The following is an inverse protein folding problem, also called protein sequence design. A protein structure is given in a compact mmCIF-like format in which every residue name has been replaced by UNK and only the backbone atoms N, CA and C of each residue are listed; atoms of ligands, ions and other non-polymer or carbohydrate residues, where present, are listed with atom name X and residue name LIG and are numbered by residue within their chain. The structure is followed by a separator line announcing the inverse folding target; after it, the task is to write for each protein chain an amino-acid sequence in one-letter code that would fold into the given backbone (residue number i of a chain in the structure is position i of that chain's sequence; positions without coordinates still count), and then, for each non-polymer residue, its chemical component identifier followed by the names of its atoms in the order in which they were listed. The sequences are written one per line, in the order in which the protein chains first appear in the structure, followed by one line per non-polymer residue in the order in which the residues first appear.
data_IF_352854207204
#
_entry.id   IF_352854207204
#
_cell.length_a   1.000
_cell.length_b   1.000
_cell.length_c   1.000
_cell.angle_alpha   90.00
_cell.angle_beta   90.00
_cell.angle_gamma   90.00
#
_symmetry.space_group_name_H-M   'P 1'
#
loop_
_entity.id
_entity.type
_entity.pdbx_description
1 polymer ?
#
# COMPACT_ATOMS: atom_id res chain seq x y z
N UNK A 1 -24.28 -74.59 45.40
CA UNK A 1 -22.70 -74.71 46.42
C UNK A 1 -21.70 -74.13 45.90
N UNK A 2 -21.65 -73.13 47.22
CA UNK A 2 -20.29 -72.45 48.07
C UNK A 2 -19.46 -71.79 46.93
N UNK A 3 -19.78 -70.52 46.91
CA UNK A 3 -18.42 -69.59 48.01
C UNK A 3 -16.92 -70.11 47.69
N UNK A 4 -16.39 -69.12 47.35
CA UNK A 4 -15.86 -67.62 48.04
C UNK A 4 -15.13 -66.99 47.30
N UNK A 5 -15.04 -65.89 46.88
CA UNK A 5 -14.17 -64.42 47.95
C UNK A 5 -12.96 -64.19 47.42
N UNK A 6 -12.12 -63.20 47.01
CA UNK A 6 -11.68 -61.65 47.85
C UNK A 6 -11.71 -60.40 47.14
N UNK A 7 -12.71 -59.68 46.86
CA UNK A 7 -12.25 -58.25 47.54
C UNK A 7 -10.98 -57.65 47.33
N UNK A 8 -10.56 -56.57 46.03
CA UNK A 8 -10.43 -55.53 47.07
C UNK A 8 -10.68 -54.11 46.21
N UNK A 9 -11.16 -52.79 46.80
CA UNK A 9 -11.80 -51.47 46.27
C UNK A 9 -10.58 -50.92 46.30
N UNK A 10 -11.09 -49.66 44.84
CA UNK A 10 -10.62 -48.85 45.55
C UNK A 10 -10.80 -47.76 44.26
N UNK A 11 -11.96 -47.00 44.85
CA UNK A 11 -12.98 -45.97 43.76
C UNK A 11 -11.96 -44.65 44.16
N UNK A 12 -11.24 -44.24 43.03
CA UNK A 12 -10.84 -42.44 42.90
C UNK A 12 -11.20 -41.83 41.71
N UNK A 13 -12.47 -41.10 42.33
CA UNK A 13 -12.73 -40.12 41.27
C UNK A 13 -12.20 -39.37 41.21
N UNK A 14 -11.81 -38.95 39.83
CA UNK A 14 -11.40 -38.05 39.56
C UNK A 14 -12.21 -36.67 38.61
N UNK A 15 -12.82 -36.32 39.23
CA UNK A 15 -13.08 -34.94 38.79
C UNK A 15 -12.15 -33.76 38.27
N UNK A 16 -12.00 -34.32 36.76
CA UNK A 16 -11.18 -33.23 35.96
C UNK A 16 -12.36 -32.09 35.27
N UNK A 17 -11.89 -31.13 36.12
CA UNK A 17 -12.73 -29.85 35.37
C UNK A 17 -11.88 -29.48 34.16
N UNK A 18 -12.44 -29.98 33.03
CA UNK A 18 -12.05 -29.76 31.65
C UNK A 18 -12.50 -27.81 31.32
N UNK A 19 -11.91 -27.27 32.17
CA UNK A 19 -11.56 -26.00 31.09
C UNK A 19 -11.05 -26.00 29.73
N UNK A 20 -12.46 -25.99 29.17
CA UNK A 20 -12.32 -25.69 27.37
C UNK A 20 -11.93 -24.33 27.14
N UNK A 21 -10.50 -24.13 27.35
CA UNK A 21 -10.16 -22.88 26.56
C UNK A 21 -10.91 -22.42 25.21
N UNK A 22 -11.60 -22.21 24.90
CA UNK A 22 -12.45 -21.68 23.82
C UNK A 22 -11.13 -21.14 22.71
N UNK A 23 -10.55 -21.47 21.48
CA UNK A 23 -9.66 -20.59 20.84
C UNK A 23 -10.74 -19.26 20.99
N UNK A 24 -9.53 -18.65 21.37
CA UNK A 24 -9.83 -16.85 21.14
C UNK A 24 -10.35 -16.49 19.66
N UNK A 25 -11.47 -15.99 19.47
CA UNK A 25 -12.21 -15.44 17.93
C UNK A 25 -10.86 -14.37 17.50
N UNK A 26 -9.76 -14.95 16.74
CA UNK A 26 -9.32 -13.57 16.28
C UNK A 26 -10.12 -12.51 15.57
N UNK A 27 -10.53 -11.31 15.33
CA UNK A 27 -11.56 -10.68 14.86
C UNK A 27 -10.59 -10.46 13.16
N UNK A 28 -11.44 -10.71 12.24
CA UNK A 28 -11.03 -11.14 10.54
C UNK A 28 -9.94 -9.63 10.59
N UNK A 29 -9.01 -9.62 9.65
CA UNK A 29 -8.31 -8.14 9.42
C UNK A 29 -9.33 -7.42 8.96
N UNK A 30 -9.38 -6.19 8.95
CA UNK A 30 -10.75 -5.14 8.81
C UNK A 30 -10.00 -4.60 7.64
N UNK A 31 -11.18 -4.65 6.46
CA UNK A 31 -10.61 -3.39 5.55
C UNK A 31 -11.03 -2.01 5.81
N UNK A 32 -9.55 -1.22 5.37
CA UNK A 32 -9.35 0.08 5.19
C UNK A 32 -9.77 0.94 4.21
N UNK A 33 -11.00 0.98 4.65
CA UNK A 33 -11.52 2.12 3.23
C UNK A 33 -11.22 3.89 3.01
N UNK A 34 -10.97 4.10 2.28
CA UNK A 34 -10.18 5.58 2.16
C UNK A 34 -8.82 6.05 1.53
N UNK A 35 -8.20 7.11 2.06
CA UNK A 35 -6.94 7.65 1.49
C UNK A 35 -5.68 7.06 2.22
N UNK A 36 -5.16 6.76 1.78
CA UNK A 36 -3.64 6.91 2.26
C UNK A 36 -2.57 7.63 1.33
N UNK A 37 -2.61 9.22 2.36
CA UNK A 37 -1.95 10.36 1.97
C UNK A 37 -0.85 10.21 1.97
N UNK A 38 -0.01 10.02 0.74
CA UNK A 38 1.34 10.06 0.63
C UNK A 38 2.11 11.04 1.29
N UNK A 39 3.35 10.65 1.93
CA UNK A 39 4.21 12.04 2.23
C UNK A 39 5.30 11.64 1.11
N UNK A 40 6.17 13.05 1.00
CA UNK A 40 6.86 12.86 0.04
C UNK A 40 8.09 12.40 0.19
N UNK A 41 8.63 11.89 -0.53
CA UNK A 41 10.47 11.09 -0.63
C UNK A 41 11.20 12.33 -0.44
N UNK A 42 11.87 12.04 0.70
CA UNK A 42 12.64 13.75 1.52
C UNK A 42 14.05 12.59 1.05
N UNK A 43 15.15 13.24 0.60
CA UNK A 43 16.42 12.66 1.05
C UNK A 43 17.16 13.53 1.54
N UNK A 44 17.96 13.20 2.99
CA UNK A 44 18.67 14.34 3.56
C UNK A 44 19.75 13.52 4.56
N UNK A 45 20.76 14.13 4.40
CA UNK A 45 22.15 13.32 5.49
C UNK A 45 22.06 12.05 5.09
N UNK A 46 22.06 11.54 4.05
CA UNK A 46 22.01 10.05 3.41
C UNK A 46 20.86 9.28 3.97
N UNK A 47 19.38 9.59 4.69
CA UNK A 47 18.67 9.04 4.94
C UNK A 47 17.42 9.23 3.71
N UNK A 48 17.02 8.02 3.78
CA UNK A 48 15.37 8.34 2.36
C UNK A 48 14.08 8.05 3.34
N UNK A 49 13.49 9.17 3.64
CA UNK A 49 12.11 8.89 4.50
C UNK A 49 10.84 9.78 3.53
N UNK A 50 9.89 9.20 3.97
CA UNK A 50 8.51 9.15 2.82
C UNK A 50 8.66 8.17 1.91
N UNK A 51 7.54 8.37 0.93
CA UNK A 51 7.91 7.16 -0.18
C UNK A 51 8.74 7.66 -1.45
N UNK A 52 9.07 6.53 -1.73
CA UNK A 52 10.00 6.19 -2.86
C UNK A 52 9.93 4.87 -3.40
N UNK A 53 10.52 4.63 -4.90
CA UNK A 53 10.69 3.68 -5.92
C UNK A 53 12.29 3.18 -5.30
N UNK A 54 12.40 2.00 -5.87
CA UNK A 54 13.40 1.43 -6.36
C UNK A 54 13.77 0.11 -7.38
N UNK A 55 14.05 -0.01 -8.57
CA UNK A 55 14.32 -0.99 -9.15
C UNK A 55 15.54 -1.95 -8.87
N UNK A 56 15.07 -3.45 -8.28
CA UNK A 56 15.63 -4.07 -8.75
C UNK A 56 16.23 -5.10 -9.49
N UNK A 57 17.66 -4.92 -9.61
CA UNK A 57 18.62 -5.68 -11.34
C UNK A 57 17.86 -7.42 -10.82
N UNK A 58 18.06 -7.74 -12.15
CA UNK A 58 17.20 -8.81 -12.42
C UNK A 58 17.89 -10.28 -11.74
N UNK A 59 19.23 -9.67 -11.23
CA UNK A 59 20.44 -10.62 -10.41
C UNK A 59 20.06 -10.44 -8.75
N UNK A 60 19.52 -9.34 -8.46
CA UNK A 60 19.23 -9.12 -6.83
C UNK A 60 18.12 -9.16 -6.32
N UNK A 61 17.84 -8.73 -4.67
CA UNK A 61 16.64 -9.27 -3.85
C UNK A 61 16.25 -7.59 -3.41
N UNK A 62 15.54 -7.65 -2.05
CA UNK A 62 15.07 -6.92 -1.67
C UNK A 62 16.02 -5.51 -0.96
N UNK A 63 17.41 -5.94 -0.92
CA UNK A 63 18.69 -5.54 -0.55
C UNK A 63 19.65 -4.79 -1.78
N UNK A 64 19.32 -5.52 -2.89
CA UNK A 64 19.95 -5.08 -4.06
C UNK A 64 20.59 -6.26 -4.93
N UNK A 65 21.67 -5.90 -5.80
CA UNK A 65 21.73 -4.67 -6.35
C UNK A 65 20.76 -4.16 -7.33
N UNK A 66 20.49 -2.54 -7.02
CA UNK A 66 19.21 -1.98 -7.96
C UNK A 66 19.64 -1.28 -8.85
N UNK A 67 19.04 -0.81 -9.91
CA UNK A 67 19.13 0.18 -10.86
C UNK A 67 19.02 1.73 -10.76
N UNK A 68 20.46 2.57 -10.83
CA UNK A 68 20.63 3.66 -11.38
C UNK A 68 19.64 4.36 -12.14
N UNK A 69 18.96 5.26 -10.93
CA UNK A 69 18.07 6.21 -11.71
C UNK A 69 18.93 7.65 -11.97
N UNK A 70 19.74 7.91 -13.03
CA UNK A 70 20.41 8.94 -13.44
C UNK A 70 19.39 10.08 -12.95
N UNK A 71 18.30 10.17 -13.33
CA UNK A 71 17.25 11.59 -12.86
C UNK A 71 16.95 11.86 -11.33
N UNK A 72 17.49 10.72 -10.66
CA UNK A 72 17.31 11.05 -9.52
C UNK A 72 17.69 12.38 -9.01
N UNK A 73 17.10 12.91 -7.75
CA UNK A 73 17.92 13.92 -6.95
C UNK A 73 18.89 13.83 -6.18
N UNK A 74 18.48 12.35 -5.40
CA UNK A 74 18.88 11.94 -4.60
C UNK A 74 20.52 11.91 -4.61
N UNK A 75 21.09 11.85 -3.25
CA UNK A 75 22.79 11.12 -3.52
C UNK A 75 22.67 9.64 -3.56
N UNK A 76 21.97 8.96 -3.48
CA UNK A 76 21.98 7.59 -3.89
C UNK A 76 21.04 7.60 -5.08
N UNK A 77 21.50 7.66 -6.34
CA UNK A 77 20.53 7.72 -7.36
C UNK A 77 19.77 6.39 -7.65
N UNK A 78 19.83 5.04 -6.99
CA UNK A 78 19.16 4.33 -6.69
C UNK A 78 17.50 4.16 -6.41
N UNK A 79 17.60 5.22 -5.75
CA UNK A 79 16.35 5.88 -5.08
C UNK A 79 15.75 6.84 -5.98
N UNK A 80 14.05 6.64 -6.19
CA UNK A 80 13.39 7.48 -6.84
C UNK A 80 12.50 7.70 -6.03
N UNK A 81 12.45 8.96 -5.09
CA UNK A 81 11.56 9.95 -4.36
C UNK A 81 10.24 10.03 -5.10
N UNK A 82 9.22 9.70 -4.18
CA UNK A 82 7.44 10.40 -4.74
C UNK A 82 7.14 10.84 -4.15
N UNK A 83 5.87 11.85 -4.96
CA UNK A 83 5.03 12.44 -4.03
C UNK A 83 3.59 11.53 -4.32
N UNK A 84 2.58 12.32 -3.35
CA UNK A 84 1.24 12.46 -3.92
C UNK A 84 0.79 13.05 -5.06
N UNK A 85 -0.24 12.08 -5.74
CA UNK A 85 -0.84 12.59 -7.04
C UNK A 85 -1.79 13.10 -7.02
N UNK A 86 -2.55 13.84 -8.10
CA UNK A 86 -4.00 14.66 -7.65
C UNK A 86 -4.47 14.40 -6.82
N UNK A 87 -4.73 12.81 -6.67
CA UNK A 87 -5.78 12.20 -5.59
C UNK A 87 -5.08 12.45 -4.05
N UNK A 88 -3.74 12.83 -4.12
CA UNK A 88 -3.60 13.07 -2.73
C UNK A 88 -3.10 11.71 -2.22
N UNK A 89 -2.71 10.41 -3.21
CA UNK A 89 -2.28 9.33 -2.90
C UNK A 89 -2.95 8.22 -2.72
N UNK A 90 -2.87 7.04 -2.29
CA UNK A 90 -3.34 5.65 -3.07
C UNK A 90 -5.00 5.34 -2.13
N UNK A 91 -5.63 5.19 -3.04
CA UNK A 91 -7.06 5.01 -2.36
C UNK A 91 -7.39 3.97 -2.41
N UNK A 92 -7.71 3.21 -1.45
CA UNK A 92 -8.19 2.04 -0.74
C UNK A 92 -9.94 1.68 -0.64
N UNK A 93 -10.09 0.84 -1.45
CA UNK A 93 -11.82 0.53 -1.94
C UNK A 93 -12.10 1.18 -3.34
N UNK A 94 -10.89 1.54 -3.75
CA UNK A 94 -12.06 2.56 -5.14
C UNK A 94 -10.58 2.56 -6.16
N UNK A 95 -11.06 2.28 -6.97
CA UNK A 95 -9.62 2.61 -8.60
C UNK A 95 -9.39 3.79 -8.88
N UNK A 96 -8.58 4.50 -9.19
CA UNK A 96 -8.01 5.29 -9.62
C UNK A 96 -7.20 5.12 -11.43
N UNK A 97 -8.31 4.98 -11.76
CA UNK A 97 -7.62 4.52 -13.34
C UNK A 97 -6.92 5.87 -14.26
N UNK A 98 -5.95 5.37 -15.27
CA UNK A 98 -6.04 6.40 -15.84
C UNK A 98 -6.61 6.86 -17.09
N UNK A 99 -5.94 8.22 -17.48
CA UNK A 99 -7.07 8.48 -18.01
C UNK A 99 -6.70 8.10 -19.94
N UNK A 100 -7.41 8.11 -20.95
CA UNK A 100 -7.79 7.63 -22.29
C UNK A 100 -6.21 7.80 -23.00
N UNK A 101 -6.37 9.22 -22.46
CA UNK A 101 -4.74 10.00 -23.26
C UNK A 101 -3.69 9.54 -21.88
N UNK A 102 -3.22 8.34 -21.61
CA UNK A 102 -1.94 8.01 -20.60
C UNK A 102 -0.90 8.71 -20.86
N UNK A 103 -0.28 8.82 -22.36
CA UNK A 103 0.98 9.58 -22.74
C UNK A 103 0.90 10.51 -23.74
N UNK A 104 1.61 11.55 -23.29
CA UNK A 104 2.24 12.42 -24.17
C UNK A 104 2.74 12.01 -25.59
N UNK A 105 3.56 13.02 -26.39
CA UNK A 105 4.00 12.33 -27.79
C UNK A 105 5.57 12.00 -27.69
N UNK A 106 5.91 12.27 -26.55
CA UNK A 106 7.46 11.79 -25.89
C UNK A 106 7.43 10.40 -24.87
N UNK A 107 5.92 9.77 -24.79
CA UNK A 107 6.23 8.91 -24.02
C UNK A 107 5.89 9.23 -22.56
N UNK A 108 5.86 10.37 -21.93
CA UNK A 108 5.81 10.80 -20.45
C UNK A 108 4.05 10.54 -20.34
N UNK A 109 4.54 9.50 -18.84
CA UNK A 109 3.11 9.36 -18.51
C UNK A 109 2.05 11.11 -17.77
N UNK A 110 1.37 11.34 -18.67
CA UNK A 110 0.71 12.21 -18.28
C UNK A 110 -0.71 12.22 -16.91
N UNK A 111 -0.84 10.82 -16.41
CA UNK A 111 -1.32 10.76 -15.38
C UNK A 111 -0.82 10.45 -14.11
N UNK A 112 -0.73 11.12 -13.48
CA UNK A 112 -0.48 10.93 -11.79
C UNK A 112 -1.57 11.09 -10.60
N UNK A 113 -2.22 9.66 -10.75
CA UNK A 113 -3.50 9.89 -9.99
C UNK A 113 -2.60 9.40 -8.23
N UNK A 114 -2.37 8.29 -8.00
CA UNK A 114 -1.74 7.59 -7.03
C UNK A 114 -0.65 8.79 -6.90
N UNK A 115 0.64 8.71 -7.66
CA UNK A 115 1.43 9.57 -7.29
C UNK A 115 1.94 10.57 -8.55
N UNK A 116 2.47 11.96 -8.51
CA UNK A 116 3.05 12.84 -9.67
C UNK A 116 3.82 12.11 -10.18
N UNK A 117 3.78 12.46 -11.57
CA UNK A 117 4.94 11.83 -12.56
C UNK A 117 6.43 12.20 -11.79
N UNK A 118 7.06 11.31 -12.11
CA UNK A 118 8.21 11.09 -11.85
C UNK A 118 9.57 10.99 -12.74
N UNK A 119 10.75 11.51 -13.19
CA UNK A 119 11.55 11.42 -14.13
C UNK A 119 12.31 10.05 -13.79
N UNK A 120 11.66 8.51 -14.98
CA UNK A 120 12.90 7.78 -14.80
C UNK A 120 13.66 7.54 -15.91
N UNK A 121 14.95 7.55 -16.30
CA UNK A 121 15.81 7.45 -17.97
C UNK A 121 15.25 8.10 -18.39
N UNK A 122 14.91 9.37 -18.33
CA UNK A 122 14.49 10.67 -19.37
C UNK A 122 13.00 10.72 -19.79
N UNK A 123 12.56 9.80 -19.40
CA UNK A 123 10.95 9.59 -19.42
C UNK A 123 9.92 9.96 -18.28
N UNK A 124 8.85 10.69 -17.76
CA UNK A 124 8.14 10.24 -16.62
C UNK A 124 7.45 8.88 -16.30
N UNK A 125 7.54 8.32 -15.35
CA UNK A 125 6.41 7.11 -14.82
C UNK A 125 5.47 7.71 -13.96
N UNK A 126 4.40 7.08 -14.28
CA UNK A 126 3.24 7.68 -13.01
C UNK A 126 2.47 6.27 -12.58
N UNK A 127 1.74 6.42 -11.63
CA UNK A 127 0.86 5.58 -11.26
C UNK A 127 -0.52 5.47 -10.90
N UNK A 128 -0.83 4.50 -11.39
CA UNK A 128 -2.75 4.32 -11.26
C UNK A 128 -3.10 2.84 -10.58
N UNK A 129 -4.77 2.57 -10.11
CA UNK A 129 -5.07 1.86 -10.42
C UNK A 129 -6.40 1.58 -11.14
N UNK A 130 -6.23 0.00 -12.00
CA UNK A 130 -6.90 0.17 -12.83
C UNK A 130 -7.43 -1.42 -12.69
N UNK A 131 -8.61 -0.99 -13.23
CA UNK A 131 -10.04 -2.20 -13.02
C UNK A 131 -9.55 -3.71 -14.04
N UNK A 132 -9.10 -3.56 -14.94
CA UNK A 132 -8.42 -4.20 -15.86
C UNK A 132 -6.32 -3.87 -16.20
N UNK A 133 -5.63 -4.71 -16.29
CA UNK A 133 -4.55 -4.57 -16.16
C UNK A 133 -4.10 -4.51 -17.51
N UNK A 134 -3.98 -2.67 -17.94
CA UNK A 134 -3.76 -2.58 -19.38
C UNK A 134 -2.67 -3.25 -19.89
N UNK A 135 -1.72 -4.20 -19.45
CA UNK A 135 -0.64 -4.93 -20.39
C UNK A 135 -1.47 -5.84 -21.17
N UNK A 136 -2.13 -6.80 -20.09
CA UNK A 136 -2.62 -7.97 -20.52
C UNK A 136 -3.82 -7.95 -20.63
N UNK A 137 -4.90 -7.04 -20.47
CA UNK A 137 -5.96 -7.09 -20.59
C UNK A 137 -6.92 -7.63 -19.34
N UNK A 138 -6.58 -8.58 -18.33
CA UNK A 138 -6.94 -9.49 -17.39
C UNK A 138 -7.28 -8.62 -16.03
N UNK A 139 -8.32 -9.37 -15.61
CA UNK A 139 -9.18 -8.06 -14.69
C UNK A 139 -8.67 -8.28 -13.61
N UNK A 140 -8.43 -6.55 -12.50
CA UNK A 140 -7.89 -7.01 -11.60
C UNK A 140 -8.51 -6.96 -10.37
N UNK A 141 -7.61 -7.25 -9.07
CA UNK A 141 -8.47 -7.04 -7.78
C UNK A 141 -8.95 -5.63 -7.33
N UNK A 142 -10.04 -4.80 -7.04
CA UNK A 142 -9.91 -3.57 -6.20
C UNK A 142 -9.03 -3.76 -5.59
N UNK A 143 -8.56 -2.39 -5.47
CA UNK A 143 -6.96 -1.83 -4.55
C UNK A 143 -7.37 -1.34 -3.22
N UNK A 144 -6.88 -2.91 -2.15
CA UNK A 144 -7.78 -2.50 -0.59
C UNK A 144 -6.58 -3.07 -0.13
N UNK A 145 -6.55 -2.17 1.27
CA UNK A 145 -5.39 -2.79 2.47
C UNK A 145 -6.38 -2.80 3.68
N UNK A 146 -5.91 -3.94 4.46
CA UNK A 146 -6.79 -4.64 5.45
C UNK A 146 -5.61 -4.16 7.20
N UNK A 147 -6.50 -3.67 7.76
CA UNK A 147 -5.29 -3.86 9.18
C UNK A 147 -6.27 -4.76 10.19
N UNK A 148 -4.98 -5.60 10.83
CA UNK A 148 -4.84 -6.47 11.81
C UNK A 148 -3.87 -6.37 12.92
N UNK A 149 -4.46 -5.46 14.17
CA UNK A 149 -3.43 -5.13 14.81
C UNK A 149 -2.36 -4.09 14.87
N UNK A 150 -2.95 -3.23 14.01
CA UNK A 150 -1.67 -2.28 13.40
C UNK A 150 -0.67 -2.52 12.54
N UNK A 151 -1.16 -4.26 12.03
CA UNK A 151 -0.37 -4.46 10.36
C UNK A 151 -0.77 -4.56 9.35
N UNK A 152 -0.19 -4.04 8.33
CA UNK A 152 -0.80 -3.82 7.04
C UNK A 152 -0.59 -4.94 6.30
N UNK A 153 -1.66 -5.56 5.56
CA UNK A 153 -1.78 -6.22 4.28
C UNK A 153 -2.71 -6.04 3.34
N UNK A 154 -2.78 -6.44 1.91
CA UNK A 154 -3.69 -6.20 0.81
C UNK A 154 -3.15 -6.76 -0.76
N UNK A 155 -4.68 -6.54 -1.35
CA UNK A 155 -4.47 -6.66 -3.01
C UNK A 155 -4.18 -5.56 -3.41
N UNK A 156 -2.77 -4.87 -3.76
CA UNK A 156 -2.83 -3.88 -5.17
C UNK A 156 -2.42 -4.45 -6.48
N UNK A 157 -3.04 -5.58 -6.81
CA UNK A 157 -2.99 -6.50 -8.26
C UNK A 157 -3.48 -5.46 -9.46
N UNK A 158 -4.37 -4.18 -9.07
CA UNK A 158 -4.59 -3.36 -9.72
C UNK A 158 -3.28 -1.94 -10.15
N UNK A 159 -2.95 -1.88 -9.37
CA UNK A 159 -1.67 -1.02 -9.62
C UNK A 159 -0.66 -0.99 -10.76
N UNK A 160 -0.53 -0.12 -11.70
CA UNK A 160 0.37 -0.21 -12.71
C UNK A 160 0.90 1.36 -12.60
N UNK A 161 2.10 1.22 -13.42
CA UNK A 161 2.86 2.02 -13.76
C UNK A 161 2.87 2.10 -15.67
N UNK A 162 2.69 3.60 -15.62
CA UNK A 162 2.53 3.66 -16.96
C UNK A 162 4.29 4.50 -17.57
N UNK A 163 5.13 3.96 -18.25
CA UNK A 163 6.12 4.70 -18.83
C UNK A 163 6.55 4.01 -20.25
N UNK A 164 6.67 5.26 -20.99
CA UNK A 164 7.76 5.00 -22.54
C UNK A 164 6.93 4.22 -23.13
N UNK A 165 5.10 5.13 -23.14
CA UNK A 165 4.22 4.78 -24.11
C UNK A 165 3.67 2.96 -23.75
N UNK A 166 3.97 2.53 -22.50
CA UNK A 166 3.70 0.86 -22.12
C UNK A 166 3.36 1.11 -20.55
N UNK A 167 2.73 0.04 -20.51
CA UNK A 167 2.11 0.05 -18.87
C UNK A 167 3.00 -1.33 -18.23
N UNK A 168 3.37 -1.01 -16.82
CA UNK A 168 3.88 -2.54 -16.79
C UNK A 168 2.85 -2.18 -15.08
N UNK A 169 2.22 -3.89 -14.56
CA UNK A 169 1.82 -4.07 -13.65
C UNK A 169 2.62 -3.79 -12.77
N UNK A 170 2.73 -3.32 -11.46
CA UNK A 170 3.47 -3.12 -10.14
C UNK A 170 2.69 -3.55 -8.93
N UNK A 171 1.64 -4.12 -9.29
CA UNK A 171 0.77 -4.64 -7.84
C UNK A 171 1.32 -5.28 -7.19
N UNK A 172 0.42 -6.17 -5.84
CA UNK A 172 0.71 -7.53 -5.67
C UNK A 172 -0.26 -7.68 -4.83
N UNK A 173 -0.97 -8.84 -5.02
CA UNK A 173 -0.62 -9.94 -5.87
C UNK A 173 -0.83 -9.58 -7.20
N UNK A 174 -0.08 -10.50 -7.93
CA UNK A 174 -0.35 -10.06 -9.57
C UNK A 174 -2.04 -10.28 -9.91
N UNK A 175 -2.37 -9.95 -10.78
CA UNK A 175 -3.82 -9.79 -11.36
C UNK A 175 -3.84 -11.77 -11.35
N UNK A 176 -5.14 -12.30 -10.85
CA UNK A 176 -5.28 -13.51 -10.96
C UNK A 176 -4.48 -14.31 -9.40
N UNK A 177 -3.96 -13.63 -8.18
CA UNK A 177 -3.60 -13.46 -7.23
C UNK A 177 -2.44 -14.06 -6.43
N UNK A 178 -1.65 -14.30 -7.81
CA UNK A 178 -0.18 -15.12 -7.84
C UNK A 178 1.00 -13.98 -7.13
N UNK A 179 2.22 -14.44 -6.72
CA UNK A 179 3.13 -14.04 -6.42
C UNK A 179 4.32 -14.40 -7.80
N UNK A 180 4.70 -14.81 -8.90
CA UNK A 180 5.67 -14.79 -9.51
C UNK A 180 6.69 -14.19 -9.29
N UNK A 181 7.97 -14.80 -9.24
CA UNK A 181 9.02 -14.74 -9.02
C UNK A 181 9.60 -14.02 -8.09
N UNK A 182 10.09 -12.77 -7.99
CA UNK A 182 10.01 -11.86 -6.85
C UNK A 182 9.37 -10.84 -6.44
N UNK A 183 7.70 -11.14 -6.66
CA UNK A 183 7.08 -10.76 -5.84
C UNK A 183 6.24 -10.90 -4.85
N UNK A 184 6.00 -10.02 -3.79
CA UNK A 184 6.10 -10.55 -2.29
C UNK A 184 4.85 -9.93 -1.95
N UNK A 185 3.92 -10.23 -1.05
CA UNK A 185 2.87 -9.83 -0.18
C UNK A 185 3.08 -8.31 0.00
N UNK A 186 2.25 -7.67 0.01
CA UNK A 186 1.82 -6.33 0.83
C UNK A 186 2.15 -6.21 1.99
N UNK A 187 3.04 -5.49 2.78
CA UNK A 187 3.31 -5.75 4.12
C UNK A 187 3.75 -4.03 5.06
N UNK A 188 3.18 -4.13 5.91
CA UNK A 188 3.23 -2.94 6.74
C UNK A 188 3.07 -2.61 7.99
N UNK A 189 2.69 -1.51 8.87
CA UNK A 189 2.26 -0.80 9.83
C UNK A 189 1.42 0.62 9.72
N UNK A 190 0.02 0.28 10.74
CA UNK A 190 -0.01 1.81 10.52
C UNK A 190 -0.89 1.51 12.32
N UNK A 191 -0.19 3.17 12.52
CA UNK A 191 -0.40 3.43 14.39
C UNK A 191 -1.73 4.24 14.37
N UNK A 192 -2.36 4.71 15.52
CA UNK A 192 -3.31 4.61 16.06
C UNK A 192 -3.80 6.53 15.56
N UNK A 193 -2.77 7.05 15.16
CA UNK A 193 -2.83 8.33 14.57
C UNK A 193 -3.22 8.27 13.02
N UNK A 194 -3.24 7.30 12.31
CA UNK A 194 -2.82 7.12 11.08
C UNK A 194 -1.94 6.91 10.49
N UNK A 195 -0.45 7.33 10.88
CA UNK A 195 0.88 7.17 10.45
C UNK A 195 0.79 5.48 9.59
N UNK A 196 1.14 5.48 8.41
CA UNK A 196 1.51 4.53 7.96
C UNK A 196 2.57 3.95 7.23
N UNK A 197 3.30 2.58 6.76
CA UNK A 197 4.52 2.66 5.99
C UNK A 197 3.84 1.83 5.42
N UNK A 198 3.30 1.01 3.87
CA UNK A 198 3.74 -0.55 3.16
C UNK A 198 4.85 -0.67 2.52
N UNK A 199 4.92 -1.85 2.09
CA UNK A 199 6.09 -2.19 1.55
C UNK A 199 5.88 -3.42 0.77
N UNK A 200 6.25 -3.21 -0.57
CA UNK A 200 6.27 -4.43 -1.60
C UNK A 200 6.85 -4.67 -2.69
N UNK A 201 7.43 -5.37 -2.98
CA UNK A 201 8.37 -5.64 -4.22
C UNK A 201 6.65 -6.43 -5.24
N UNK A 202 6.93 -6.45 -6.32
CA UNK A 202 6.41 -6.29 -8.13
C UNK A 202 7.38 -6.78 -9.08
N UNK A 203 7.48 -7.88 -9.25
CA UNK A 203 8.52 -8.57 -10.96
C UNK A 203 7.81 -8.08 -11.98
N UNK A 204 8.50 -7.32 -12.69
CA UNK A 204 8.07 -6.92 -14.21
C UNK A 204 7.91 -8.53 -14.88
N UNK A 205 6.67 -8.23 -15.74
CA UNK A 205 6.18 -9.78 -16.62
C UNK A 205 6.62 -9.09 -17.90
N UNK A 206 7.32 -9.56 -18.84
CA UNK A 206 7.38 -8.23 -20.60
C UNK A 206 8.17 -7.49 -20.20
N UNK A 207 8.08 -6.53 -21.99
CA UNK A 207 8.62 -5.52 -21.74
C UNK A 207 10.15 -5.70 -21.93
N UNK A 208 10.97 -4.02 -21.92
CA UNK A 208 12.28 -4.22 -22.12
C UNK A 208 12.76 -4.02 -20.27
N UNK A 209 12.22 -4.01 -19.50
CA UNK A 209 12.34 -3.80 -18.05
C UNK A 209 12.16 -5.46 -17.36
N UNK A 210 11.82 -6.50 -18.30
CA UNK A 210 11.67 -8.36 -18.07
C UNK A 210 12.25 -8.79 -17.09
N UNK A 211 12.35 -9.06 -16.23
CA UNK A 211 12.81 -9.83 -14.62
C UNK A 211 13.34 -8.86 -13.79
N UNK A 212 12.87 -7.37 -13.81
CA UNK A 212 13.22 -6.52 -13.22
C UNK A 212 12.07 -6.17 -12.06
N UNK A 213 12.72 -5.91 -11.09
CA UNK A 213 11.25 -5.86 -9.94
C UNK A 213 11.18 -4.83 -9.39
N UNK A 214 10.22 -4.28 -9.11
CA UNK A 214 9.96 -2.76 -8.45
C UNK A 214 9.90 -2.62 -6.77
N UNK A 215 10.39 -2.39 -5.99
CA UNK A 215 10.40 -2.45 -4.61
C UNK A 215 10.08 -0.74 -4.62
N UNK A 216 8.68 -0.53 -3.59
CA UNK A 216 7.90 0.04 -3.09
C UNK A 216 7.94 0.59 -2.40
N UNK A 217 7.75 1.45 -1.30
CA UNK A 217 8.04 2.21 0.12
C UNK A 217 6.86 3.04 -0.21
N UNK A 218 5.92 3.30 0.04
CA UNK A 218 4.69 4.23 0.28
C UNK A 218 4.81 4.87 1.84
N UNK A 219 4.32 5.54 2.66
CA UNK A 219 4.48 6.25 3.93
C UNK A 219 3.60 7.23 3.63
N UNK A 220 3.20 7.70 4.58
CA UNK A 220 2.38 8.78 5.04
C UNK A 220 1.11 8.70 6.30
N UNK A 221 -0.01 8.84 5.71
CA UNK A 221 -1.45 9.01 6.89
C UNK A 221 -2.61 8.66 6.14
N UNK A 222 -3.12 7.94 6.72
CA UNK A 222 -4.71 7.33 6.07
C UNK A 222 -5.55 8.39 6.63
N UNK A 223 -6.52 8.40 5.84
CA UNK A 223 -7.30 9.34 5.88
C UNK A 223 -8.63 9.04 5.81
N UNK A 224 -8.84 8.01 6.97
CA UNK A 224 -10.14 7.25 6.72
C UNK A 224 -10.36 6.69 8.21
N UNK A 225 -11.59 5.93 8.42
CA UNK A 225 -11.50 5.31 10.15
C UNK A 225 -10.95 4.45 10.48
N UNK A 226 -10.00 4.23 11.45
CA UNK A 226 -9.17 3.19 11.68
C UNK A 226 -10.87 2.32 12.58
N UNK A 227 -10.12 0.94 12.67
CA UNK A 227 -10.99 0.02 13.21
C UNK A 227 -10.64 0.37 14.76
N UNK A 228 -11.68 1.00 15.72
CA UNK A 228 -11.82 1.09 17.15
C UNK A 228 -11.48 -0.10 17.70
N UNK A 229 -10.40 -0.68 18.49
CA UNK A 229 -10.49 -2.08 19.50
C UNK A 229 -11.50 -2.01 20.06
N UNK A 230 -12.34 -3.50 19.93
CA UNK A 230 -14.21 -2.72 21.03
C UNK A 230 -13.57 -2.72 22.45
N UNK A 231 -13.83 -1.74 23.25
CA UNK A 231 -14.12 -1.34 24.53
C UNK A 231 -13.82 -3.07 25.17
N UNK A 232 -12.96 -3.59 25.89
CA UNK A 232 -12.75 -3.83 26.73
C UNK A 232 -13.66 -4.67 27.64
N UNK A 233 -15.05 -5.32 27.24
CA UNK A 233 -16.16 -5.86 27.68
C UNK A 233 -15.88 -5.67 29.34
N UNK A 234 -17.08 -4.77 29.90
CA UNK A 234 -16.95 -4.67 31.13
C UNK A 234 -16.87 -6.08 31.83
N UNK A 235 -16.36 -6.24 33.13
CA UNK A 235 -16.42 -7.44 34.05
C UNK A 235 -18.19 -7.38 34.33
N UNK A 236 -18.44 -8.16 33.69
CA UNK A 236 -19.70 -8.65 34.20
C UNK A 236 -20.19 -8.72 35.85
N UNK A 237 -20.88 -7.66 35.86
CA UNK A 237 -21.18 -7.71 37.97
C UNK A 237 -22.20 -9.01 37.99
N UNK A 238 -21.75 -10.03 38.77
CA UNK A 238 -23.10 -10.83 38.63
C UNK A 238 -24.46 -10.50 39.31
N UNK A 239 -25.08 -10.58 38.28
CA UNK A 239 -26.74 -9.93 38.55
C UNK A 239 -27.46 -10.79 39.25
N UNK A 240 -28.13 -9.92 40.54
CA UNK A 240 -29.00 -10.50 41.24
C UNK A 240 -30.12 -10.89 40.55
N UNK A 241 -31.24 -12.28 41.42
CA UNK A 241 -31.78 -12.82 40.67
C UNK A 241 -33.27 -11.96 40.80
N UNK A 242 -34.39 -11.78 39.88
CA UNK A 242 -35.66 -11.40 39.86
C UNK A 242 -36.25 -10.40 39.50
N UNK A 243 -36.43 -10.10 37.77
CA UNK A 243 -37.53 -9.48 37.37
C UNK A 243 -38.48 -10.50 35.94
N UNK A 244 -39.49 -10.76 36.24
CA UNK A 244 -40.39 -11.17 35.05
C UNK A 244 -40.46 -10.25 33.46
N UNK A 245 -40.31 -10.71 32.29
CA UNK A 245 -40.57 -9.87 31.35
C UNK A 245 -41.74 -9.03 31.10
N UNK A 246 -41.70 -8.02 30.48
CA UNK A 246 -42.92 -7.16 30.02
C UNK A 246 -42.87 -7.39 28.61
N UNK A 247 -44.13 -7.35 28.13
CA UNK A 247 -44.93 -8.17 26.90
C UNK A 247 -44.42 -7.12 25.81
N UNK A 248 -44.73 -7.98 24.83
CA UNK A 248 -44.75 -7.06 23.44
C UNK A 248 -45.92 -6.45 22.89
N UNK A 249 -45.55 -4.87 22.85
CA UNK A 249 -46.74 -4.44 21.88
C UNK A 249 -46.17 -4.62 20.26
N UNK A 250 -47.50 -4.58 19.65
CA UNK A 250 -47.71 -4.63 18.15
C UNK A 250 -47.42 -3.28 17.56
N UNK A 251 -46.63 -2.99 16.34
CA UNK A 251 -46.85 -1.88 15.45
C UNK A 251 -47.42 -1.67 14.12
N UNK A 252 -48.28 -0.65 14.07
CA UNK A 252 -49.11 -0.64 13.16
C UNK A 252 -48.27 0.02 11.81
N UNK A 253 -49.04 -0.58 10.81
CA UNK A 253 -48.41 0.19 9.33
C UNK A 253 -47.57 0.93 8.76
N UNK A 254 -47.32 1.40 7.75
CA UNK A 254 -46.54 2.49 7.41
C UNK A 254 -47.82 3.38 6.14
N UNK A 255 -47.36 4.17 6.10
CA UNK A 255 -48.48 5.29 4.57
C UNK A 255 -47.32 5.87 3.85
N UNK A 256 -47.44 5.79 3.13
CA UNK A 256 -46.42 5.88 1.68
C UNK A 256 -46.46 7.29 1.03
N UNK A 257 -45.56 7.95 1.04
CA UNK A 257 -45.08 9.29 0.14
C UNK A 257 -46.11 9.91 -0.83
N UNK A 258 -46.42 11.63 -0.85
CA UNK A 258 -47.02 12.16 -2.34
C UNK A 258 -45.34 12.86 -2.64
N UNK A 259 -45.57 12.82 -3.72
CA UNK A 259 -44.68 13.63 -4.40
C UNK A 259 -45.34 15.04 -5.46
N UNK A 260 -44.64 15.38 -6.33
CA UNK A 260 -45.09 16.90 -6.17
C UNK A 260 -45.94 18.15 -6.50
N UNK A 261 -45.79 19.57 -6.87
CA UNK A 261 -46.72 20.60 -7.75
C UNK A 261 -45.83 21.05 -7.50
N UNK A 262 -45.38 21.76 -8.86
CA UNK A 262 -44.46 23.05 -9.67
C UNK A 262 -45.99 24.16 -9.70
N UNK A 263 -45.18 25.52 -9.40
CA UNK A 263 -45.70 26.46 -9.84
C UNK A 263 -45.06 27.95 -9.78
N UNK A 264 -43.99 28.45 -11.06
CA UNK A 264 -43.45 29.38 -10.47
C UNK A 264 -43.96 30.53 -10.52
N UNK A 265 -43.31 31.49 -10.18
CA UNK A 265 -43.40 33.09 -10.43
C UNK A 265 -42.31 34.02 -9.80
N UNK A 266 -41.64 34.43 -10.69
CA UNK A 266 -40.55 35.67 -10.51
C UNK A 266 -41.22 36.59 -11.39
N UNK A 267 -40.47 38.06 -11.08
CA UNK A 267 -39.14 38.67 -11.10
C UNK A 267 -38.85 40.07 -10.16
N UNK A 268 -37.91 40.32 -9.98
CA UNK A 268 -37.19 41.49 -9.20
C UNK A 268 -37.02 42.85 -9.38
N UNK A 269 -36.56 44.18 -9.31
CA UNK A 269 -35.25 44.05 -8.34
C UNK A 269 -35.14 44.97 -7.36
N UNK A 270 -33.71 45.41 -7.10
CA UNK A 270 -33.29 46.57 -5.98
C UNK A 270 -33.27 46.19 -4.66
N UNK A 271 -31.92 46.28 -3.53
CA UNK A 271 -31.15 47.82 -3.77
C UNK A 271 -29.83 47.01 -3.14
N UNK A 272 -29.05 47.33 -3.24
CA UNK A 272 -28.03 47.31 -2.04
C UNK A 272 -26.79 48.40 -2.30
N UNK A 273 -25.63 49.16 -1.63
CA UNK A 273 -25.38 48.48 -0.61
C UNK A 273 -25.11 48.98 0.56
N UNK A 274 -24.38 48.49 2.11
CA UNK A 274 -23.75 48.94 3.09
C UNK A 274 -22.90 47.77 3.62
N UNK A 275 -22.18 48.54 3.86
CA UNK A 275 -20.86 47.65 5.07
C UNK A 275 -20.08 49.10 5.65
N UNK A 276 -19.13 48.85 6.45
CA UNK A 276 -19.35 47.88 7.42
C UNK A 276 -18.94 48.29 8.96
N UNK A 277 -19.39 47.19 9.49
CA UNK A 277 -18.73 47.62 10.98
C UNK A 277 -18.07 46.39 11.41
N UNK A 278 -16.87 46.85 11.49
CA UNK A 278 -15.54 46.10 12.45
C UNK A 278 -16.19 45.08 13.97
N UNK A 279 -15.52 43.99 14.02
CA UNK A 279 -14.58 44.00 14.95
C UNK A 279 -13.62 42.76 15.43
N UNK A 280 -12.83 43.31 16.19
CA UNK A 280 -11.81 42.24 17.22
C UNK A 280 -10.58 41.40 16.31
N UNK A 281 -9.79 41.39 16.41
CA UNK A 281 -8.76 40.77 16.70
C UNK A 281 -8.76 39.24 16.98
N UNK A 282 -8.49 37.96 16.42
CA UNK A 282 -8.09 36.78 16.42
C UNK A 282 -6.63 36.78 16.63
N UNK A 283 -5.96 35.95 17.44
CA UNK A 283 -4.68 35.37 17.04
C UNK A 283 -4.54 34.34 16.95
N UNK A 284 -3.30 34.30 15.76
CA UNK A 284 -2.92 33.60 15.23
C UNK A 284 -2.79 31.51 15.44
N UNK A 285 -3.35 30.68 14.66
CA UNK A 285 -2.94 29.80 15.12
C UNK A 285 -1.43 29.36 15.39
N UNK A 286 -0.85 29.50 16.18
CA UNK A 286 0.38 28.63 17.27
C UNK A 286 0.46 27.18 16.05
N UNK A 287 2.10 27.52 15.46
CA UNK A 287 2.39 26.41 14.66
C UNK A 287 2.42 25.10 15.60
N UNK A 288 1.84 24.19 15.49
CA UNK A 288 1.40 23.24 15.87
C UNK A 288 2.74 22.07 15.46
N UNK A 289 3.67 22.06 16.63
CA UNK A 289 5.11 21.57 16.40
C UNK A 289 4.43 20.18 15.39
N UNK A 290 5.39 19.46 14.30
CA UNK A 290 5.01 18.22 13.68
C UNK A 290 4.89 17.06 14.89
N UNK A 291 3.78 15.82 14.15
CA UNK A 291 3.79 14.72 15.48
C UNK A 291 4.70 13.76 14.12
N UNK A 292 5.93 13.36 14.84
CA UNK A 292 7.00 12.41 14.25
C UNK A 292 6.33 11.42 12.97
N UNK A 293 6.10 12.07 11.72
CA UNK A 293 5.78 10.77 10.92
C UNK A 293 6.61 9.50 11.08
N UNK A 294 6.02 8.51 10.92
CA UNK A 294 6.59 7.34 11.65
C UNK A 294 7.58 6.56 10.71
N UNK A 295 9.24 7.44 10.98
CA UNK A 295 10.36 7.28 10.17
C UNK A 295 10.61 5.75 10.35
N UNK A 296 10.25 4.42 10.07
CA UNK A 296 10.84 3.30 9.86
C UNK A 296 12.11 4.01 9.07
N UNK A 297 12.92 4.55 9.64
CA UNK A 297 14.43 4.86 8.87
C UNK A 297 14.72 3.33 8.14
N UNK A 298 14.92 3.24 7.11
CA UNK A 298 16.14 2.34 6.58
C UNK A 298 17.19 2.61 6.57
N UNK A 299 17.79 2.43 7.62
CA UNK A 299 19.49 2.56 7.78
C UNK A 299 20.08 1.93 6.38
N UNK A 300 20.05 2.81 5.26
CA UNK A 300 20.43 2.56 4.18
C UNK A 300 22.37 2.42 4.56
N UNK A 301 22.75 0.79 4.65
CA UNK A 301 24.33 0.82 5.05
C UNK A 301 24.87 1.09 4.11
N UNK A 302 25.76 2.34 4.54
CA UNK A 302 27.26 2.73 3.74
C UNK A 302 28.13 2.15 3.71
N UNK A 303 28.58 2.04 2.56
CA UNK A 303 29.74 1.55 2.47
C UNK A 303 30.20 -0.33 2.72
N UNK A 304 29.87 -1.22 1.82
CA UNK A 304 30.62 -1.96 1.01
C UNK A 304 31.32 -1.60 0.07
N UNK A 305 32.50 -0.90 0.39
CA UNK A 305 32.98 -0.89 -0.77
C UNK A 305 33.79 -1.86 -1.09
N UNK A 306 33.51 -2.68 -2.31
CA UNK A 306 33.73 -3.50 -3.23
C UNK A 306 35.06 -3.29 -3.87
N UNK A 307 36.21 -3.71 -3.44
CA UNK A 307 37.94 -3.27 -3.79
C UNK A 307 37.47 -4.14 -5.10
N UNK A 308 36.82 -5.24 -4.96
CA UNK A 308 37.21 -6.44 -5.99
C UNK A 308 36.31 -6.25 -6.97
N UNK A 309 35.33 -5.35 -6.85
CA UNK A 309 34.35 -5.13 -8.26
C UNK A 309 35.28 -4.59 -9.24
N UNK A 310 36.13 -3.69 -8.78
CA UNK A 310 36.92 -2.80 -10.30
C UNK A 310 37.83 -3.95 -10.53
N UNK A 311 39.01 -4.61 -10.43
CA UNK A 311 39.56 -5.59 -10.81
C UNK A 311 39.09 -6.80 -11.56
N UNK A 312 37.15 -6.85 -10.99
CA UNK A 312 36.36 -8.25 -12.12
C UNK A 312 35.77 -7.96 -12.81
N UNK A 313 35.60 -6.32 -13.01
CA UNK A 313 35.15 -5.64 -14.29
C UNK A 313 35.90 -5.79 -15.23
N UNK A 314 36.94 -5.11 -14.85
CA UNK A 314 38.41 -5.08 -15.80
C UNK A 314 38.56 -6.75 -16.49
N UNK A 315 38.51 -7.16 -15.34
CA UNK A 315 38.97 -8.61 -16.50
C UNK A 315 38.22 -9.09 -17.23
N UNK A 316 36.52 -9.26 -16.89
CA UNK A 316 35.60 -9.36 -17.66
C UNK A 316 35.58 -8.24 -19.23
N UNK A 317 35.74 -7.23 -18.81
CA UNK A 317 36.16 -6.01 -19.72
C UNK A 317 37.23 -6.62 -20.85
N UNK A 318 38.43 -6.99 -20.46
CA UNK A 318 39.34 -7.62 -21.26
C UNK A 318 39.06 -9.18 -21.60
N UNK A 319 38.65 -9.80 -21.08
CA UNK A 319 38.25 -10.99 -21.74
C UNK A 319 36.96 -10.26 -22.56
N UNK A 320 36.34 -10.02 -22.31
CA UNK A 320 34.94 -9.30 -23.20
C UNK A 320 35.94 -8.74 -24.88
N UNK A 321 36.74 -8.17 -24.41
CA UNK A 321 37.91 -7.57 -26.13
C UNK A 321 38.23 -8.67 -26.42
N UNK A 322 38.94 -9.38 -25.73
CA UNK A 322 39.81 -10.46 -26.32
C UNK A 322 38.97 -11.42 -27.21
N UNK A 323 37.72 -12.20 -26.41
CA UNK A 323 36.64 -12.70 -27.33
C UNK A 323 36.09 -12.07 -28.67
N UNK A 324 36.07 -10.45 -28.66
CA UNK A 324 35.73 -9.96 -29.98
C UNK A 324 36.87 -10.06 -30.66
N UNK A 325 37.93 -9.71 -30.58
CA UNK A 325 39.51 -10.18 -31.48
C UNK A 325 39.45 -11.16 -31.73
N UNK A 326 39.26 -12.52 -31.23
CA UNK A 326 39.75 -13.78 -31.67
C UNK A 326 38.53 -14.25 -32.23
N UNK A 327 37.44 -13.39 -32.09
CA UNK A 327 36.10 -13.88 -33.54
C UNK A 327 36.23 -13.26 -34.95
N UNK A 328 36.96 -12.09 -34.67
CA UNK A 328 37.28 -11.55 -35.82
C UNK A 328 38.60 -12.14 -36.50
N UNK A 329 39.24 -12.78 -35.88
CA UNK A 329 39.97 -14.02 -36.68
C UNK A 329 39.95 -15.25 -37.60
N UNK A 330 39.15 -15.58 -36.48
CA UNK A 330 38.15 -16.69 -37.49
C UNK A 330 37.72 -16.65 -38.33
N UNK A 331 36.61 -15.52 -38.88
CA UNK A 331 36.37 -15.01 -39.70
C UNK A 331 37.04 -14.81 -41.34
N UNK A 332 38.48 -14.30 -40.88
CA UNK A 332 39.53 -13.67 -41.88
C UNK A 332 39.95 -15.55 -42.44
N UNK A 333 40.06 -16.62 -41.44
CA UNK A 333 40.99 -17.66 -42.33
C UNK A 333 39.99 -18.61 -42.83
N UNK A 334 38.35 -18.43 -43.33
CA UNK A 334 36.97 -18.83 -44.28
C UNK A 334 36.50 -18.29 -45.27
N UNK A 335 37.95 -17.15 -45.68
CA UNK A 335 37.88 -16.42 -46.71
C UNK A 335 38.61 -16.82 -47.89
#
# INVERSE_FOLDING_TARGET
MRRHSYRFAAALAAIGVSALAAPGARAEPAALNGLFALAPGVCANGVVSGSFFRMILPTGDAGGPYLQNSDSRCSDQTVTPLSAGTDGGLVSGGYQPQPAAAFDGAGNAQSGRVTTPVRFYGVDFATATNPSDPQTGVGTGLPQLFSDGGRLSGDLSSLGVTWNNQVFNQGSPKPGGGLPGKTSPISGTIDAAGNFVIEWTSQIVGGPFNNFTGLWHLAGQYRGSLPQAAPAAAPVAPGSPGAPPAAAVPQAPVSAPRAPADAAAVPSPGTAPAAPAAPITSPAPQLRADPVLATKTVEIRRGQRYPWLVPVLLVVAVAGTAVFFGADRLLRIRR
#
